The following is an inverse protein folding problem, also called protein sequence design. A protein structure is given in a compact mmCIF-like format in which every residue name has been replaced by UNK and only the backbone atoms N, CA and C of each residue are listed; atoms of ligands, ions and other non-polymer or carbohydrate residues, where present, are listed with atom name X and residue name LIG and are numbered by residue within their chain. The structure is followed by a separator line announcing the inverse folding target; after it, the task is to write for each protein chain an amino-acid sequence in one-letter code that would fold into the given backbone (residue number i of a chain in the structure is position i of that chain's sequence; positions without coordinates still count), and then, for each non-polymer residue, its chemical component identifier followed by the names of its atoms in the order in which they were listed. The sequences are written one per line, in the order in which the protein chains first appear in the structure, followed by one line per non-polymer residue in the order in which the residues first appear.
data_IF_964309486580
#
_entry.id   IF_964309486580
#
_cell.length_a   1.000
_cell.length_b   1.000
_cell.length_c   1.000
_cell.angle_alpha   90.00
_cell.angle_beta   90.00
_cell.angle_gamma   90.00
#
_symmetry.space_group_name_H-M   'P 1'
#
loop_
_entity.id
_entity.type
_entity.pdbx_description
1 polymer ?
#
# COMPACT_ATOMS: atom_id res chain seq x y z
N UNK A 1 -7.41 -17.88 -2.02
CA UNK A 1 -8.19 -16.83 -2.36
C UNK A 1 -7.40 -15.29 -3.03
N UNK A 2 -7.71 -15.29 -4.20
CA UNK A 2 -6.65 -13.75 -4.95
C UNK A 2 -7.81 -12.48 -4.76
N UNK A 3 -7.53 -11.75 -3.63
CA UNK A 3 -8.18 -10.77 -3.72
C UNK A 3 -8.45 -9.48 -4.61
N UNK A 4 -9.57 -9.56 -5.64
CA UNK A 4 -9.60 -8.49 -6.70
C UNK A 4 -9.57 -6.92 -5.72
N UNK A 5 -8.38 -6.29 -6.16
CA UNK A 5 -8.54 -4.41 -5.60
C UNK A 5 -9.16 -4.02 -7.35
N UNK A 6 -10.13 -2.78 -7.06
CA UNK A 6 -10.15 -1.74 -7.24
C UNK A 6 -9.37 -0.91 -7.29
N UNK A 7 -9.35 0.29 -8.04
CA UNK A 7 -8.30 1.39 -7.43
C UNK A 7 -9.06 2.18 -6.58
N UNK A 8 -10.02 1.82 -6.06
CA UNK A 8 -11.09 2.90 -4.88
C UNK A 8 -10.32 2.05 -3.55
N UNK A 9 -10.69 0.97 -4.06
CA UNK A 9 -10.65 0.20 -2.15
C UNK A 9 -8.94 -0.09 -1.81
N UNK A 10 -8.60 -0.16 -2.92
CA UNK A 10 -6.52 0.11 -3.10
C UNK A 10 -6.07 1.14 -2.19
N UNK A 11 -6.82 2.19 -2.46
CA UNK A 11 -6.49 3.63 -1.54
C UNK A 11 -7.22 3.86 -0.41
N UNK A 12 -7.54 2.87 0.20
CA UNK A 12 -7.96 2.53 2.17
C UNK A 12 -6.63 1.70 2.65
N UNK A 13 -6.14 1.38 1.35
CA UNK A 13 -4.88 0.37 2.29
C UNK A 13 -3.34 1.35 2.63
N UNK A 14 -3.87 2.58 2.65
CA UNK A 14 -2.67 3.94 2.85
C UNK A 14 -1.32 3.90 3.38
N UNK A 15 -1.45 2.78 4.59
CA UNK A 15 -0.41 3.30 5.70
C UNK A 15 -0.72 3.88 6.92
N UNK A 16 -1.76 4.83 6.74
CA UNK A 16 -2.48 6.07 7.85
C UNK A 16 -3.07 5.64 8.73
N UNK A 17 -2.74 5.97 9.90
CA UNK A 17 -4.03 5.45 11.23
C UNK A 17 -3.59 3.96 11.51
N UNK A 18 -2.61 3.30 11.11
CA UNK A 18 -2.32 2.09 11.63
C UNK A 18 -3.13 1.06 10.24
N UNK A 19 -3.57 1.46 9.42
CA UNK A 19 -3.66 0.83 8.41
C UNK A 19 -2.27 0.09 7.50
N UNK A 20 -3.14 -1.02 6.97
CA UNK A 20 -1.68 -1.29 6.08
C UNK A 20 -1.65 -0.93 4.78
N UNK A 21 -0.56 -0.84 4.61
CA UNK A 21 0.07 -0.34 2.90
C UNK A 21 0.04 -1.03 2.35
N UNK A 22 -0.58 -1.00 1.16
CA UNK A 22 -1.06 -1.72 -0.26
C UNK A 22 -0.28 -1.03 -1.24
N UNK A 23 0.95 -1.98 -2.24
CA UNK A 23 1.02 -0.65 -3.39
C UNK A 23 0.61 -1.76 -4.68
N UNK A 24 -0.19 -1.10 -5.53
CA UNK A 24 -0.22 -1.70 -7.29
C UNK A 24 1.37 -1.45 -8.09
N UNK A 25 1.83 -2.85 -8.68
CA UNK A 25 3.39 -2.44 -9.39
C UNK A 25 2.58 -3.88 -10.47
N UNK A 26 3.16 -3.19 -12.03
CA UNK A 26 2.53 -4.20 -13.28
C UNK A 26 1.36 -5.39 -12.70
N UNK A 27 0.11 -5.34 -12.41
CA UNK A 27 -1.11 -5.54 -12.43
C UNK A 27 -1.35 -6.34 -11.13
N UNK A 28 -0.56 -6.38 -10.09
CA UNK A 28 -0.03 -7.01 -9.10
C UNK A 28 -0.06 -5.97 -7.95
N UNK A 29 -0.80 -6.33 -6.90
CA UNK A 29 -0.47 -5.85 -5.55
C UNK A 29 0.01 -6.22 -4.35
N UNK A 30 0.81 -5.45 -3.62
CA UNK A 30 1.94 -6.03 -2.94
C UNK A 30 1.50 -5.63 -1.40
N UNK A 31 1.49 -6.01 -0.68
CA UNK A 31 1.50 -5.66 1.05
C UNK A 31 3.25 -5.45 1.28
N UNK A 32 3.29 -3.92 1.19
CA UNK A 32 4.38 -3.63 2.00
C UNK A 32 4.61 -2.95 3.55
N UNK A 33 3.49 -3.11 4.63
CA UNK A 33 3.38 -2.61 5.36
C UNK A 33 4.11 -2.95 6.50
N UNK A 34 5.40 -4.19 6.41
CA UNK A 34 6.44 -4.20 7.28
C UNK A 34 7.90 -3.72 6.68
N UNK A 35 7.56 -2.75 5.55
CA UNK A 35 8.79 -2.50 5.04
C UNK A 35 9.20 -0.99 5.52
N UNK A 36 10.20 -1.17 6.16
CA UNK A 36 11.04 0.02 6.58
C UNK A 36 10.97 0.96 5.66
N UNK A 37 10.62 0.60 4.25
CA UNK A 37 10.86 2.01 3.39
C UNK A 37 9.67 2.70 2.90
N UNK A 38 8.68 2.19 3.49
CA UNK A 38 7.04 2.56 3.47
C UNK A 38 6.14 2.41 4.37
N UNK A 39 7.39 3.41 5.71
CA UNK A 39 6.66 3.63 6.53
C UNK A 39 5.35 4.75 6.89
N UNK A 40 4.32 4.55 7.80
CA UNK A 40 2.93 5.24 7.10
C UNK A 40 2.80 5.35 5.96
N UNK A 41 2.57 4.56 5.24
CA UNK A 41 2.31 4.54 4.19
C UNK A 41 3.45 5.35 2.62
N UNK A 42 4.37 5.87 3.46
CA UNK A 42 5.14 7.08 2.72
C UNK A 42 6.32 6.41 2.49
N UNK A 43 6.80 6.06 0.76
CA UNK A 43 7.94 5.60 0.51
C UNK A 43 9.18 6.54 0.76
N UNK A 44 9.72 6.35 1.18
CA UNK A 44 11.25 6.77 1.56
C UNK A 44 11.17 8.35 1.61
N UNK A 45 9.84 8.64 2.30
CA UNK A 45 9.70 9.94 2.61
C UNK A 45 9.67 11.27 1.36
N UNK A 46 9.13 10.23 0.14
CA UNK A 46 9.34 11.03 -0.94
C UNK A 46 7.87 10.77 -2.25
N UNK A 47 7.48 9.49 -1.69
CA UNK A 47 5.97 9.13 -2.62
C UNK A 47 4.78 8.58 -1.45
N UNK A 48 3.85 8.94 -1.64
CA UNK A 48 2.51 8.05 -0.51
C UNK A 48 2.20 6.91 -1.77
N UNK A 49 1.75 5.96 -1.03
CA UNK A 49 1.33 4.53 -1.30
C UNK A 49 -0.03 4.80 -2.29
#
# INVERSE_FOLDING_TARGET
MQKEFNQEALAEFDGRDGRPTYIARDGAVYDVSESKLWRNGEHMKRHQA
#
